data_IF_920957787931
#
_entry.id   IF_920957787931
#
_cell.length_a   1.000
_cell.length_b   1.000
_cell.length_c   1.000
_cell.angle_alpha   90.00
_cell.angle_beta   90.00
_cell.angle_gamma   90.00
#
_symmetry.space_group_name_H-M   'P 1'
#
loop_
_entity.id
_entity.type
_entity.pdbx_description
1 polymer ?
2 non-polymer ?
3 water ?
#
# COMPACT_ATOMS: atom_id res chain seq x y z
N UNK A 27 12.86 -15.07 -33.72
CA UNK A 27 12.05 -14.43 -32.61
C UNK A 27 12.36 -14.99 -31.21
N UNK A 28 12.46 -14.07 -30.25
CA UNK A 28 12.64 -14.42 -28.87
C UNK A 28 11.93 -13.36 -28.02
N UNK A 29 11.92 -13.57 -26.72
CA UNK A 29 11.15 -12.71 -25.81
C UNK A 29 11.58 -11.24 -25.85
N UNK A 30 12.88 -11.00 -26.10
CA UNK A 30 13.40 -9.66 -26.08
C UNK A 30 13.20 -8.94 -27.41
N UNK A 31 12.37 -9.47 -28.28
CA UNK A 31 12.04 -8.81 -29.54
C UNK A 31 10.71 -8.05 -29.37
N UNK A 32 10.02 -8.29 -28.25
CA UNK A 32 8.68 -7.73 -28.09
C UNK A 32 8.73 -6.34 -27.43
N UNK A 33 7.62 -5.62 -27.52
CA UNK A 33 7.47 -4.29 -26.89
C UNK A 33 6.26 -4.30 -25.97
N UNK A 34 6.30 -3.46 -24.93
CA UNK A 34 5.23 -3.43 -23.94
C UNK A 34 5.16 -2.03 -23.40
N UNK A 35 3.93 -1.57 -23.10
CA UNK A 35 3.76 -0.31 -22.41
C UNK A 35 4.05 -0.56 -20.93
N UNK A 36 4.97 0.23 -20.36
CA UNK A 36 5.28 0.15 -18.97
C UNK A 36 4.10 0.69 -18.13
N UNK A 37 4.13 0.48 -16.82
CA UNK A 37 3.01 0.85 -15.94
C UNK A 37 2.74 2.34 -15.83
N UNK A 38 3.72 3.18 -16.15
CA UNK A 38 3.50 4.62 -16.20
C UNK A 38 3.05 5.10 -17.59
N UNK A 39 2.83 4.19 -18.53
CA UNK A 39 2.28 4.57 -19.83
C UNK A 39 3.31 4.83 -20.89
N UNK A 40 4.55 4.47 -20.61
CA UNK A 40 5.61 4.69 -21.59
C UNK A 40 5.87 3.37 -22.31
N UNK A 41 5.78 3.41 -23.63
CA UNK A 41 6.13 2.24 -24.47
C UNK A 41 7.62 1.96 -24.39
N UNK A 42 7.96 0.69 -24.21
CA UNK A 42 9.36 0.26 -24.15
C UNK A 42 9.58 -0.97 -25.01
N UNK A 43 10.82 -1.10 -25.50
CA UNK A 43 11.29 -2.28 -26.18
C UNK A 43 11.92 -3.23 -25.17
N UNK A 44 11.50 -4.48 -25.20
CA UNK A 44 12.12 -5.49 -24.31
C UNK A 44 13.53 -5.81 -24.72
N UNK A 45 13.94 -5.32 -25.90
CA UNK A 45 15.34 -5.32 -26.31
C UNK A 45 16.25 -4.71 -25.25
N UNK A 46 15.75 -3.79 -24.43
CA UNK A 46 16.59 -3.14 -23.43
C UNK A 46 17.10 -4.19 -22.38
N UNK A 47 16.43 -5.35 -22.29
CA UNK A 47 16.78 -6.44 -21.38
C UNK A 47 17.61 -7.58 -22.03
N UNK A 48 17.91 -7.50 -23.31
CA UNK A 48 18.73 -8.53 -23.93
C UNK A 48 20.13 -8.58 -23.30
N UNK A 49 20.64 -9.79 -23.07
CA UNK A 49 21.90 -9.98 -22.35
C UNK A 49 21.69 -10.17 -20.86
N UNK A 50 20.46 -9.90 -20.42
CA UNK A 50 20.07 -10.05 -19.06
C UNK A 50 19.12 -11.26 -18.86
N UNK A 51 19.08 -11.75 -17.63
CA UNK A 51 18.14 -12.78 -17.24
C UNK A 51 16.88 -12.09 -16.70
N UNK A 52 15.71 -12.61 -17.05
CA UNK A 52 14.47 -12.03 -16.65
C UNK A 52 13.55 -13.08 -16.05
N UNK A 53 12.90 -12.74 -14.94
CA UNK A 53 11.80 -13.54 -14.40
C UNK A 53 10.50 -12.80 -14.71
N UNK A 54 9.76 -13.31 -15.68
CA UNK A 54 8.53 -12.69 -16.17
C UNK A 54 7.36 -13.28 -15.38
N UNK A 55 6.69 -12.41 -14.65
CA UNK A 55 5.65 -12.77 -13.71
C UNK A 55 4.37 -11.99 -14.01
N UNK A 56 3.23 -12.67 -14.07
CA UNK A 56 1.91 -12.02 -14.12
C UNK A 56 1.44 -11.82 -12.70
N UNK A 57 1.12 -10.57 -12.37
CA UNK A 57 0.84 -10.18 -11.00
C UNK A 57 -0.62 -9.80 -10.79
N UNK A 58 -1.04 -9.87 -9.53
CA UNK A 58 -2.36 -9.41 -9.09
C UNK A 58 -2.25 -8.83 -7.69
N UNK A 59 -3.17 -7.95 -7.36
CA UNK A 59 -3.11 -7.20 -6.09
C UNK A 59 -3.98 -7.75 -4.97
N UNK A 60 -5.00 -8.53 -5.32
CA UNK A 60 -6.01 -8.94 -4.34
C UNK A 60 -5.95 -10.44 -4.05
N UNK A 61 -4.93 -11.10 -4.59
CA UNK A 61 -4.76 -12.54 -4.51
C UNK A 61 -4.30 -12.93 -3.10
N UNK A 62 -4.67 -14.14 -2.67
CA UNK A 62 -4.05 -14.76 -1.49
C UNK A 62 -2.53 -14.87 -1.62
N UNK A 63 -2.03 -15.12 -2.83
CA UNK A 63 -0.57 -15.20 -3.08
C UNK A 63 0.14 -13.81 -3.05
N UNK A 64 -0.59 -12.70 -2.90
CA UNK A 64 -0.08 -11.36 -3.30
C UNK A 64 1.05 -10.86 -2.43
N UNK A 65 0.86 -10.98 -1.12
CA UNK A 65 1.78 -10.46 -0.14
C UNK A 65 3.09 -11.26 -0.11
N UNK A 66 2.97 -12.57 -0.02
CA UNK A 66 4.14 -13.45 0.00
C UNK A 66 4.90 -13.32 -1.32
N UNK A 67 4.18 -13.25 -2.42
CA UNK A 67 4.81 -13.17 -3.73
C UNK A 67 5.53 -11.87 -3.98
N UNK A 68 4.90 -10.74 -3.66
CA UNK A 68 5.53 -9.45 -3.86
C UNK A 68 6.73 -9.30 -2.96
N UNK A 69 6.66 -9.82 -1.75
CA UNK A 69 7.82 -9.78 -0.85
C UNK A 69 8.98 -10.60 -1.40
N UNK A 70 8.70 -11.79 -1.92
CA UNK A 70 9.72 -12.66 -2.47
C UNK A 70 10.29 -12.12 -3.77
N UNK A 71 9.45 -11.53 -4.61
CA UNK A 71 9.93 -10.98 -5.85
C UNK A 71 10.82 -9.80 -5.67
N UNK A 72 10.51 -8.94 -4.69
CA UNK A 72 11.36 -7.82 -4.40
C UNK A 72 12.68 -8.28 -3.78
N UNK A 73 12.65 -9.27 -2.89
CA UNK A 73 13.89 -9.80 -2.35
C UNK A 73 14.75 -10.43 -3.47
N UNK A 74 14.10 -11.07 -4.43
CA UNK A 74 14.80 -11.64 -5.59
C UNK A 74 15.52 -10.53 -6.37
N UNK A 75 14.83 -9.41 -6.57
CA UNK A 75 15.39 -8.26 -7.27
C UNK A 75 16.55 -7.66 -6.50
N UNK A 76 16.38 -7.52 -5.20
CA UNK A 76 17.45 -7.04 -4.31
C UNK A 76 18.72 -7.92 -4.43
N UNK A 77 18.55 -9.23 -4.36
CA UNK A 77 19.67 -10.20 -4.29
C UNK A 77 20.32 -10.49 -5.65
N UNK A 78 19.51 -10.61 -6.70
CA UNK A 78 20.03 -10.95 -8.04
C UNK A 78 20.02 -9.81 -9.07
N UNK A 79 19.31 -8.71 -8.79
CA UNK A 79 19.32 -7.54 -9.66
C UNK A 79 20.72 -7.03 -10.07
N UNK A 80 21.66 -7.00 -9.11
CA UNK A 80 23.04 -6.58 -9.38
C UNK A 80 23.82 -7.53 -10.31
N UNK A 81 23.23 -8.68 -10.62
CA UNK A 81 23.85 -9.66 -11.49
C UNK A 81 23.12 -9.73 -12.83
N UNK A 82 22.56 -8.60 -13.25
CA UNK A 82 21.98 -8.44 -14.61
C UNK A 82 20.72 -9.30 -14.80
N UNK A 83 19.82 -9.06 -13.85
CA UNK A 83 18.61 -9.82 -13.68
C UNK A 83 17.51 -8.83 -13.30
N UNK A 84 16.31 -9.07 -13.82
CA UNK A 84 15.13 -8.35 -13.34
C UNK A 84 13.92 -9.25 -13.31
N UNK A 85 13.08 -9.00 -12.30
CA UNK A 85 11.71 -9.40 -12.33
C UNK A 85 11.01 -8.42 -13.34
N UNK A 86 10.24 -8.95 -14.28
CA UNK A 86 9.41 -8.13 -15.19
C UNK A 86 7.95 -8.47 -14.90
N UNK A 87 7.26 -7.58 -14.17
CA UNK A 87 5.95 -7.86 -13.58
C UNK A 87 4.86 -7.25 -14.47
N UNK A 88 3.93 -8.08 -14.91
CA UNK A 88 2.82 -7.65 -15.76
C UNK A 88 1.51 -7.90 -15.03
N UNK A 89 0.80 -6.81 -14.64
CA UNK A 89 -0.49 -7.02 -13.99
C UNK A 89 -1.50 -7.66 -14.94
N UNK A 90 -2.36 -8.51 -14.38
CA UNK A 90 -3.35 -9.18 -15.17
C UNK A 90 -4.59 -9.43 -14.32
N UNK A 91 -5.75 -9.04 -14.85
CA UNK A 91 -7.06 -9.21 -14.21
C UNK A 91 -7.88 -10.45 -14.65
N UNK A 92 -7.23 -11.42 -15.27
CA UNK A 92 -7.94 -12.57 -15.83
C UNK A 92 -8.28 -13.66 -14.82
N UNK A 93 -7.51 -13.79 -13.76
CA UNK A 93 -7.59 -14.94 -12.88
C UNK A 93 -8.25 -14.55 -11.56
N UNK A 94 -9.56 -14.76 -11.49
CA UNK A 94 -10.39 -14.39 -10.30
C UNK A 94 -10.73 -12.90 -10.24
N UNK A 95 -10.36 -12.17 -11.31
CA UNK A 95 -10.36 -10.71 -11.38
C UNK A 95 -9.72 -10.07 -10.15
N UNK A 96 -8.45 -10.41 -9.89
CA UNK A 96 -7.73 -9.97 -8.68
C UNK A 96 -6.77 -8.81 -8.96
N UNK A 97 -6.94 -8.20 -10.12
CA UNK A 97 -6.24 -6.95 -10.46
C UNK A 97 -7.20 -5.94 -11.16
N UNK A 98 -8.26 -5.50 -10.45
CA UNK A 98 -9.30 -4.64 -11.07
C UNK A 98 -8.89 -3.18 -11.23
N UNK A 99 -7.84 -2.75 -10.54
CA UNK A 99 -7.56 -1.31 -10.46
C UNK A 99 -6.75 -0.80 -11.62
N UNK A 100 -6.59 0.53 -11.65
CA UNK A 100 -5.81 1.20 -12.66
C UNK A 100 -4.32 0.92 -12.53
N UNK A 101 -3.63 1.16 -13.64
CA UNK A 101 -2.20 1.06 -13.69
C UNK A 101 -1.56 1.95 -12.62
N UNK A 102 -2.06 3.18 -12.51
CA UNK A 102 -1.65 4.13 -11.45
C UNK A 102 -1.78 3.53 -10.02
N UNK A 103 -2.94 2.96 -9.75
CA UNK A 103 -3.22 2.38 -8.43
C UNK A 103 -2.35 1.22 -8.12
N UNK A 104 -2.16 0.34 -9.12
CA UNK A 104 -1.35 -0.85 -8.97
C UNK A 104 0.12 -0.49 -8.67
N UNK A 105 0.67 0.42 -9.46
CA UNK A 105 2.02 0.89 -9.19
C UNK A 105 2.17 1.48 -7.77
N UNK A 106 1.26 2.40 -7.42
CA UNK A 106 1.25 3.00 -6.10
C UNK A 106 1.22 1.90 -5.03
N UNK A 107 0.38 0.88 -5.23
CA UNK A 107 0.25 -0.22 -4.27
C UNK A 107 1.55 -0.99 -4.11
N UNK A 108 2.13 -1.42 -5.25
CA UNK A 108 3.39 -2.18 -5.26
C UNK A 108 4.54 -1.37 -4.62
N UNK A 109 4.69 -0.11 -5.04
CA UNK A 109 5.78 0.75 -4.57
C UNK A 109 5.66 1.07 -3.08
N UNK A 110 4.46 1.40 -2.60
CA UNK A 110 4.26 1.75 -1.18
C UNK A 110 4.20 0.57 -0.23
N UNK A 111 3.67 -0.57 -0.69
CA UNK A 111 3.46 -1.68 0.21
C UNK A 111 4.74 -2.52 0.29
N UNK A 112 5.40 -2.74 -0.85
CA UNK A 112 6.52 -3.67 -0.94
C UNK A 112 7.86 -3.07 -1.40
N UNK A 113 7.90 -1.75 -1.56
CA UNK A 113 9.09 -1.04 -1.99
C UNK A 113 9.66 -1.61 -3.27
N UNK A 114 8.76 -1.98 -4.18
CA UNK A 114 9.09 -2.67 -5.40
C UNK A 114 10.06 -1.80 -6.17
N UNK A 115 11.11 -2.38 -6.72
CA UNK A 115 12.12 -1.67 -7.53
C UNK A 115 12.35 -2.36 -8.88
N UNK A 116 11.56 -3.38 -9.18
CA UNK A 116 11.66 -4.07 -10.43
C UNK A 116 10.71 -3.42 -11.43
N UNK A 117 10.97 -3.58 -12.72
CA UNK A 117 10.10 -3.06 -13.77
C UNK A 117 8.69 -3.62 -13.70
N UNK A 118 7.73 -2.73 -13.78
CA UNK A 118 6.33 -3.09 -13.83
C UNK A 118 5.75 -2.54 -15.10
N UNK A 119 4.78 -3.24 -15.66
CA UNK A 119 4.18 -2.93 -16.96
C UNK A 119 2.70 -2.67 -16.84
N UNK A 120 2.11 -2.09 -17.88
CA UNK A 120 0.68 -1.85 -17.90
C UNK A 120 -0.03 -3.18 -17.94
N UNK A 121 -1.20 -3.23 -17.28
CA UNK A 121 -2.07 -4.39 -17.25
C UNK A 121 -2.35 -4.96 -18.66
N UNK A 122 -2.27 -6.28 -18.76
CA UNK A 122 -2.44 -7.01 -20.02
C UNK A 122 -3.24 -8.32 -19.77
N UNK A 123 -3.65 -8.97 -20.87
CA UNK A 123 -3.98 -10.42 -20.86
C UNK A 123 -2.72 -11.26 -21.09
N UNK A 124 -2.63 -12.38 -20.38
CA UNK A 124 -1.51 -13.31 -20.58
C UNK A 124 -1.95 -14.63 -21.29
N UNK A 125 -3.27 -14.83 -21.39
CA UNK A 125 -3.83 -16.02 -21.98
C UNK A 125 -5.02 -15.66 -22.89
N UNK A 126 -5.25 -16.49 -23.89
CA UNK A 126 -6.39 -16.32 -24.76
C UNK A 126 -5.94 -15.59 -26.00
N UNK A 127 -6.90 -15.26 -26.85
CA UNK A 127 -6.66 -14.65 -28.15
C UNK A 127 -6.03 -13.25 -28.05
N UNK A 128 -6.49 -12.48 -27.06
CA UNK A 128 -5.99 -11.16 -26.81
C UNK A 128 -4.76 -11.10 -25.92
N UNK A 129 -4.07 -12.22 -25.68
CA UNK A 129 -2.85 -12.18 -24.84
C UNK A 129 -1.78 -11.30 -25.49
N UNK A 130 -0.97 -10.66 -24.67
CA UNK A 130 0.17 -9.93 -25.17
C UNK A 130 1.05 -10.92 -26.00
N UNK A 131 1.48 -10.50 -27.22
CA UNK A 131 2.32 -11.37 -28.07
C UNK A 131 3.54 -11.95 -27.33
N UNK A 132 4.12 -11.21 -26.40
CA UNK A 132 5.26 -11.71 -25.61
C UNK A 132 4.84 -12.91 -24.78
N UNK A 133 3.63 -12.87 -24.24
CA UNK A 133 3.08 -13.98 -23.52
C UNK A 133 2.65 -15.14 -24.41
N UNK A 134 2.14 -14.88 -25.63
CA UNK A 134 1.97 -15.95 -26.63
C UNK A 134 3.28 -16.68 -26.89
N UNK A 135 4.36 -15.92 -27.06
CA UNK A 135 5.68 -16.46 -27.29
C UNK A 135 6.11 -17.39 -26.10
N UNK A 136 5.95 -16.93 -24.88
CA UNK A 136 6.39 -17.70 -23.69
C UNK A 136 5.60 -19.03 -23.57
N UNK A 137 4.30 -19.00 -23.89
CA UNK A 137 3.41 -20.15 -23.81
C UNK A 137 3.67 -21.13 -24.95
N UNK A 138 3.79 -20.61 -26.17
CA UNK A 138 4.09 -21.43 -27.33
C UNK A 138 5.44 -22.15 -27.22
N UNK A 139 6.48 -21.45 -26.79
CA UNK A 139 7.82 -22.07 -26.74
C UNK A 139 8.04 -22.90 -25.45
N UNK A 140 7.37 -22.58 -24.36
CA UNK A 140 7.54 -23.37 -23.13
C UNK A 140 6.57 -24.54 -23.10
N UNK A 141 5.44 -24.41 -23.79
CA UNK A 141 4.37 -25.41 -23.72
C UNK A 141 3.41 -25.23 -22.55
N UNK A 142 3.63 -24.21 -21.72
CA UNK A 142 2.77 -23.93 -20.58
C UNK A 142 2.28 -22.51 -20.70
N UNK A 143 0.98 -22.31 -20.50
CA UNK A 143 0.42 -20.98 -20.40
C UNK A 143 -0.07 -20.75 -18.96
N UNK A 144 -0.14 -19.49 -18.55
CA UNK A 144 -0.60 -19.25 -17.20
C UNK A 144 -2.05 -19.64 -16.96
N UNK A 145 -2.24 -20.31 -15.83
CA UNK A 145 -3.54 -20.78 -15.36
C UNK A 145 -3.94 -20.15 -14.02
N UNK A 146 -3.15 -19.18 -13.56
CA UNK A 146 -3.47 -18.35 -12.39
C UNK A 146 -2.52 -17.17 -12.29
N UNK A 147 -2.75 -16.35 -11.27
CA UNK A 147 -1.88 -15.26 -10.94
C UNK A 147 -0.53 -15.80 -10.48
N UNK A 148 0.51 -15.04 -10.77
CA UNK A 148 1.85 -15.29 -10.25
C UNK A 148 2.55 -16.51 -10.84
N UNK A 149 2.20 -16.80 -12.08
CA UNK A 149 3.02 -17.66 -12.93
C UNK A 149 4.30 -16.94 -13.26
N UNK A 150 5.36 -17.73 -13.47
CA UNK A 150 6.73 -17.22 -13.57
C UNK A 150 7.45 -17.93 -14.71
N UNK A 151 8.03 -17.15 -15.62
CA UNK A 151 8.86 -17.67 -16.69
C UNK A 151 10.25 -17.12 -16.52
N UNK A 152 11.24 -18.02 -16.60
CA UNK A 152 12.62 -17.65 -16.62
C UNK A 152 13.12 -17.49 -18.05
N UNK A 153 13.57 -16.27 -18.37
CA UNK A 153 14.12 -15.99 -19.67
C UNK A 153 15.63 -15.75 -19.61
N UNK A 154 16.38 -16.49 -20.45
CA UNK A 154 17.83 -16.43 -20.55
C UNK A 154 18.25 -15.19 -21.29
N UNK A 155 19.54 -14.81 -21.17
CA UNK A 155 20.10 -13.64 -21.85
C UNK A 155 19.74 -13.51 -23.35
N UNK A 156 19.58 -14.64 -24.03
CA UNK A 156 19.21 -14.65 -25.46
C UNK A 156 17.70 -14.57 -25.73
N UNK A 157 16.92 -14.34 -24.68
CA UNK A 157 15.49 -14.18 -24.80
C UNK A 157 14.69 -15.47 -24.92
N UNK A 158 15.31 -16.61 -24.60
CA UNK A 158 14.60 -17.88 -24.70
C UNK A 158 14.18 -18.38 -23.34
N UNK A 159 12.99 -18.97 -23.31
CA UNK A 159 12.40 -19.45 -22.06
C UNK A 159 13.09 -20.75 -21.67
N UNK A 160 13.58 -20.79 -20.45
CA UNK A 160 14.27 -21.96 -19.94
C UNK A 160 13.52 -22.57 -18.75
N UNK A 161 12.53 -21.86 -18.21
CA UNK A 161 11.70 -22.44 -17.12
C UNK A 161 10.40 -21.72 -16.93
N UNK A 162 9.41 -22.43 -16.39
CA UNK A 162 8.11 -21.87 -16.08
C UNK A 162 7.57 -22.52 -14.81
N UNK A 163 7.04 -21.72 -13.87
CA UNK A 163 6.46 -22.29 -12.65
C UNK A 163 5.13 -21.66 -12.34
N UNK A 164 4.24 -22.43 -11.72
CA UNK A 164 2.98 -21.89 -11.24
C UNK A 164 3.20 -21.21 -9.88
N UNK A 165 2.20 -20.44 -9.39
CA UNK A 165 2.41 -19.69 -8.16
C UNK A 165 2.66 -20.55 -6.93
N UNK A 166 2.30 -21.83 -6.95
CA UNK A 166 2.53 -22.67 -5.76
C UNK A 166 3.98 -23.08 -5.59
N UNK A 167 4.85 -22.80 -6.57
CA UNK A 167 6.25 -23.10 -6.40
C UNK A 167 6.91 -21.88 -5.72
N UNK A 168 7.54 -22.13 -4.57
CA UNK A 168 8.19 -21.08 -3.79
C UNK A 168 9.33 -20.41 -4.52
N UNK A 169 9.58 -19.15 -4.15
CA UNK A 169 10.69 -18.41 -4.74
C UNK A 169 12.02 -19.01 -4.25
N UNK A 170 12.06 -19.66 -3.09
CA UNK A 170 13.22 -20.51 -2.68
C UNK A 170 13.59 -21.60 -3.70
N UNK A 171 12.58 -22.14 -4.39
CA UNK A 171 12.77 -23.20 -5.37
C UNK A 171 13.07 -22.66 -6.75
N UNK A 172 12.49 -21.50 -7.06
CA UNK A 172 12.75 -20.83 -8.33
C UNK A 172 14.14 -20.14 -8.37
N UNK A 173 14.49 -19.47 -7.29
CA UNK A 173 15.70 -18.67 -7.23
C UNK A 173 16.97 -19.38 -7.70
N UNK A 174 17.26 -20.59 -7.17
CA UNK A 174 18.51 -21.25 -7.59
C UNK A 174 18.66 -21.48 -9.10
N UNK A 175 17.52 -21.62 -9.78
CA UNK A 175 17.49 -21.78 -11.22
C UNK A 175 17.90 -20.51 -11.93
N UNK A 176 17.57 -19.38 -11.32
CA UNK A 176 17.96 -18.06 -11.80
C UNK A 176 19.46 -17.81 -11.56
N UNK A 177 19.93 -18.15 -10.37
CA UNK A 177 21.35 -17.95 -10.05
C UNK A 177 22.25 -18.79 -10.95
N UNK A 178 21.80 -19.98 -11.33
CA UNK A 178 22.49 -20.79 -12.33
C UNK A 178 22.74 -20.06 -13.65
N UNK A 179 21.85 -19.13 -14.04
CA UNK A 179 21.98 -18.46 -15.34
C UNK A 179 22.80 -17.16 -15.28
N UNK A 180 22.79 -16.48 -14.13
CA UNK A 180 23.47 -15.22 -14.02
C UNK A 180 24.96 -15.42 -13.84
N UNK A 181 25.74 -14.37 -14.09
CA UNK A 181 27.15 -14.36 -13.74
C UNK A 181 27.44 -13.40 -12.54
N UNK B 27 -20.29 21.94 25.32
CA UNK B 27 -19.76 21.18 24.12
C UNK B 27 -18.55 20.32 24.52
N UNK B 28 -18.41 19.20 23.81
CA UNK B 28 -17.21 18.37 23.89
C UNK B 28 -16.97 17.70 22.53
N UNK B 29 -15.86 16.99 22.40
CA UNK B 29 -15.46 16.43 21.09
C UNK B 29 -16.53 15.48 20.49
N UNK B 30 -17.23 14.75 21.35
CA UNK B 30 -18.22 13.79 20.91
C UNK B 30 -19.57 14.39 20.55
N UNK B 31 -19.65 15.71 20.51
CA UNK B 31 -20.87 16.42 20.13
C UNK B 31 -20.85 16.77 18.63
N UNK B 32 -19.70 16.59 17.99
CA UNK B 32 -19.52 17.04 16.61
C UNK B 32 -19.87 15.91 15.65
N UNK B 33 -20.10 16.26 14.39
CA UNK B 33 -20.32 15.27 13.33
C UNK B 33 -19.25 15.37 12.26
N UNK B 34 -19.08 14.30 11.49
CA UNK B 34 -18.04 14.29 10.48
C UNK B 34 -18.38 13.27 9.43
N UNK B 35 -18.01 13.58 8.18
CA UNK B 35 -18.24 12.64 7.10
C UNK B 35 -17.09 11.65 7.11
N UNK B 36 -17.41 10.35 7.08
CA UNK B 36 -16.37 9.33 7.12
C UNK B 36 -15.66 9.24 5.76
N UNK B 37 -14.59 8.49 5.68
CA UNK B 37 -13.84 8.40 4.39
C UNK B 37 -14.62 7.80 3.19
N UNK B 38 -15.69 7.06 3.48
CA UNK B 38 -16.53 6.49 2.43
C UNK B 38 -17.72 7.38 2.05
N UNK B 39 -17.79 8.57 2.63
CA UNK B 39 -18.79 9.54 2.27
C UNK B 39 -20.04 9.46 3.10
N UNK B 40 -19.98 8.73 4.21
CA UNK B 40 -21.13 8.61 5.12
C UNK B 40 -20.99 9.56 6.30
N UNK B 41 -22.00 10.40 6.52
CA UNK B 41 -22.00 11.28 7.67
C UNK B 41 -22.18 10.46 8.93
N UNK B 42 -21.42 10.82 9.97
CA UNK B 42 -21.53 10.16 11.27
C UNK B 42 -21.46 11.17 12.41
N UNK B 43 -22.13 10.82 13.51
CA UNK B 43 -22.05 11.55 14.74
C UNK B 43 -20.92 10.98 15.57
N UNK B 44 -20.08 11.84 16.09
CA UNK B 44 -19.04 11.39 16.99
C UNK B 44 -19.59 10.98 18.35
N UNK B 45 -20.88 11.22 18.57
CA UNK B 45 -21.64 10.63 19.67
C UNK B 45 -21.46 9.11 19.74
N UNK B 46 -21.26 8.44 18.58
CA UNK B 46 -21.06 7.02 18.55
C UNK B 46 -19.80 6.59 19.38
N UNK B 47 -18.87 7.52 19.65
CA UNK B 47 -17.67 7.24 20.42
C UNK B 47 -17.73 7.71 21.89
N UNK B 48 -18.84 8.30 22.30
CA UNK B 48 -18.95 8.74 23.69
C UNK B 48 -18.81 7.55 24.64
N UNK B 49 -18.01 7.72 25.68
CA UNK B 49 -17.83 6.66 26.64
C UNK B 49 -16.57 5.88 26.35
N UNK B 50 -15.99 6.13 25.19
CA UNK B 50 -14.78 5.47 24.76
C UNK B 50 -13.60 6.48 24.75
N UNK B 51 -12.38 5.98 24.66
CA UNK B 51 -11.19 6.81 24.53
C UNK B 51 -10.80 6.94 23.06
N UNK B 52 -10.42 8.14 22.64
CA UNK B 52 -10.07 8.38 21.25
C UNK B 52 -8.76 9.05 21.14
N UNK B 53 -7.88 8.52 20.26
CA UNK B 53 -6.69 9.24 19.81
C UNK B 53 -7.01 9.85 18.42
N UNK B 54 -7.21 11.16 18.38
CA UNK B 54 -7.61 11.87 17.15
C UNK B 54 -6.33 12.33 16.46
N UNK B 55 -6.14 11.88 15.23
CA UNK B 55 -4.90 12.14 14.48
C UNK B 55 -5.23 12.70 13.09
N UNK B 56 -4.58 13.81 12.73
CA UNK B 56 -4.52 14.28 11.36
C UNK B 56 -3.40 13.52 10.63
N UNK B 57 -3.79 12.86 9.55
CA UNK B 57 -2.92 11.98 8.81
C UNK B 57 -2.60 12.55 7.43
N UNK B 58 -1.56 11.96 6.81
CA UNK B 58 -1.09 12.33 5.50
C UNK B 58 -0.36 11.09 4.96
N UNK B 59 -0.33 10.98 3.65
CA UNK B 59 0.15 9.77 2.98
C UNK B 59 1.59 9.86 2.46
N UNK B 60 2.06 11.08 2.19
CA UNK B 60 3.36 11.29 1.50
C UNK B 60 4.45 11.83 2.41
N UNK B 61 4.18 11.85 3.70
CA UNK B 61 5.09 12.36 4.73
C UNK B 61 6.25 11.39 4.99
N UNK B 62 7.37 11.90 5.52
CA UNK B 62 8.41 11.05 6.09
C UNK B 62 7.97 10.34 7.37
N UNK B 63 6.99 10.90 8.08
CA UNK B 63 6.38 10.24 9.25
C UNK B 63 5.42 9.07 8.87
N UNK B 64 4.98 9.01 7.61
CA UNK B 64 3.75 8.26 7.24
C UNK B 64 3.77 6.76 7.58
N UNK B 65 4.86 6.10 7.19
CA UNK B 65 4.98 4.66 7.35
C UNK B 65 5.08 4.24 8.81
N UNK B 66 6.03 4.84 9.54
CA UNK B 66 6.20 4.53 10.96
C UNK B 66 4.94 4.90 11.74
N UNK B 67 4.31 5.99 11.35
CA UNK B 67 3.07 6.44 12.04
C UNK B 67 1.83 5.59 11.80
N UNK B 68 1.55 5.24 10.55
CA UNK B 68 0.44 4.34 10.28
C UNK B 68 0.67 2.98 10.90
N UNK B 69 1.90 2.49 10.92
CA UNK B 69 2.19 1.20 11.53
C UNK B 69 1.92 1.23 13.02
N UNK B 70 2.46 2.24 13.70
CA UNK B 70 2.23 2.41 15.15
C UNK B 70 0.76 2.65 15.52
N UNK B 71 0.04 3.39 14.68
CA UNK B 71 -1.34 3.67 14.95
C UNK B 71 -2.19 2.44 14.81
N UNK B 72 -1.85 1.56 13.86
CA UNK B 72 -2.56 0.30 13.71
C UNK B 72 -2.27 -0.70 14.84
N UNK B 73 -1.03 -0.74 15.31
CA UNK B 73 -0.71 -1.60 16.45
C UNK B 73 -1.38 -1.05 17.72
N UNK B 74 -1.52 0.27 17.81
CA UNK B 74 -2.27 0.88 18.92
C UNK B 74 -3.75 0.43 18.89
N UNK B 75 -4.36 0.48 17.72
CA UNK B 75 -5.70 0.00 17.51
C UNK B 75 -5.86 -1.49 17.83
N UNK B 76 -4.93 -2.31 17.38
CA UNK B 76 -4.94 -3.75 17.66
C UNK B 76 -4.80 -4.03 19.18
N UNK B 77 -3.90 -3.31 19.85
CA UNK B 77 -3.62 -3.52 21.29
C UNK B 77 -4.67 -2.92 22.24
N UNK B 78 -5.03 -1.66 22.01
CA UNK B 78 -5.99 -0.96 22.90
C UNK B 78 -7.44 -0.93 22.42
N UNK B 79 -7.66 -1.23 21.14
CA UNK B 79 -9.00 -1.24 20.57
C UNK B 79 -10.04 -2.05 21.37
N UNK B 80 -9.67 -3.26 21.82
CA UNK B 80 -10.59 -4.08 22.65
C UNK B 80 -10.93 -3.50 24.03
N UNK B 81 -10.27 -2.40 24.40
CA UNK B 81 -10.56 -1.66 25.62
C UNK B 81 -11.27 -0.35 25.36
N UNK B 82 -12.16 -0.36 24.37
CA UNK B 82 -13.07 0.77 24.11
C UNK B 82 -12.28 2.02 23.75
N UNK B 83 -11.48 1.84 22.71
CA UNK B 83 -10.54 2.82 22.20
C UNK B 83 -10.52 2.76 20.70
N UNK B 84 -10.31 3.93 20.11
CA UNK B 84 -10.07 4.05 18.69
C UNK B 84 -9.16 5.18 18.37
N UNK B 85 -8.35 4.97 17.34
CA UNK B 85 -7.73 6.02 16.58
C UNK B 85 -8.83 6.56 15.65
N UNK B 86 -8.99 7.87 15.59
CA UNK B 86 -9.90 8.53 14.67
C UNK B 86 -9.01 9.35 13.76
N UNK B 87 -8.90 8.94 12.49
CA UNK B 87 -7.87 9.45 11.59
C UNK B 87 -8.53 10.41 10.61
N UNK B 88 -8.04 11.64 10.55
CA UNK B 88 -8.62 12.66 9.64
C UNK B 88 -7.56 13.09 8.64
N UNK B 89 -7.70 12.66 7.37
CA UNK B 89 -6.70 13.08 6.39
C UNK B 89 -6.69 14.61 6.25
N UNK B 90 -5.51 15.18 5.98
CA UNK B 90 -5.38 16.61 5.85
C UNK B 90 -4.21 16.97 4.95
N UNK B 91 -4.49 17.78 3.90
CA UNK B 91 -3.51 18.25 2.92
C UNK B 91 -2.83 19.58 3.26
N UNK B 92 -2.99 20.09 4.48
CA UNK B 92 -2.47 21.42 4.81
C UNK B 92 -0.98 21.57 5.05
N UNK B 93 -0.30 20.52 5.49
CA UNK B 93 1.06 20.63 5.96
C UNK B 93 1.96 19.97 4.92
N UNK B 94 2.50 20.79 4.03
CA UNK B 94 3.42 20.31 2.98
C UNK B 94 2.70 19.68 1.80
N UNK B 95 1.37 19.78 1.79
CA UNK B 95 0.49 19.17 0.79
C UNK B 95 0.85 17.68 0.58
N UNK B 96 0.90 16.96 1.70
CA UNK B 96 1.29 15.56 1.77
C UNK B 96 0.08 14.60 1.83
N UNK B 97 -1.11 15.12 1.59
CA UNK B 97 -2.29 14.29 1.37
C UNK B 97 -3.08 14.79 0.14
N UNK B 98 -2.46 14.73 -1.05
CA UNK B 98 -3.13 15.31 -2.21
C UNK B 98 -4.21 14.43 -2.82
N UNK B 99 -4.31 13.18 -2.36
CA UNK B 99 -5.14 12.19 -3.06
C UNK B 99 -6.61 12.25 -2.66
N UNK B 100 -7.42 11.47 -3.37
CA UNK B 100 -8.86 11.42 -3.11
C UNK B 100 -9.10 10.56 -1.90
N UNK B 101 -10.25 10.77 -1.24
CA UNK B 101 -10.65 9.94 -0.10
C UNK B 101 -10.59 8.46 -0.42
N UNK B 102 -11.09 8.08 -1.58
CA UNK B 102 -11.09 6.68 -2.00
C UNK B 102 -9.67 6.12 -2.09
N UNK B 103 -8.77 6.88 -2.71
CA UNK B 103 -7.35 6.55 -2.78
C UNK B 103 -6.67 6.40 -1.42
N UNK B 104 -6.94 7.35 -0.51
CA UNK B 104 -6.34 7.37 0.81
C UNK B 104 -6.81 6.15 1.61
N UNK B 105 -8.10 5.87 1.55
CA UNK B 105 -8.63 4.70 2.25
C UNK B 105 -7.98 3.44 1.67
N UNK B 106 -7.97 3.32 0.36
CA UNK B 106 -7.32 2.16 -0.30
C UNK B 106 -5.86 1.98 0.21
N UNK B 107 -5.12 3.08 0.33
CA UNK B 107 -3.72 3.05 0.78
C UNK B 107 -3.57 2.56 2.21
N UNK B 108 -4.31 3.18 3.15
CA UNK B 108 -4.28 2.79 4.56
C UNK B 108 -4.67 1.31 4.76
N UNK B 109 -5.77 0.89 4.13
CA UNK B 109 -6.23 -0.49 4.32
C UNK B 109 -5.30 -1.53 3.67
N UNK B 110 -4.85 -1.27 2.44
CA UNK B 110 -4.01 -2.24 1.70
C UNK B 110 -2.56 -2.26 2.12
N UNK B 111 -1.99 -1.09 2.41
CA UNK B 111 -0.57 -0.98 2.78
C UNK B 111 -0.38 -1.35 4.25
N UNK B 112 -1.27 -0.84 5.11
CA UNK B 112 -1.11 -0.97 6.57
C UNK B 112 -2.16 -1.82 7.28
N UNK B 113 -3.13 -2.35 6.54
CA UNK B 113 -4.21 -3.14 7.15
C UNK B 113 -4.91 -2.34 8.26
N UNK B 114 -5.15 -1.05 8.03
CA UNK B 114 -5.78 -0.14 9.01
C UNK B 114 -7.21 -0.62 9.30
N UNK B 115 -7.55 -0.73 10.58
CA UNK B 115 -8.88 -1.15 11.00
C UNK B 115 -9.55 -0.03 11.82
N UNK B 116 -8.84 1.07 12.03
CA UNK B 116 -9.34 2.14 12.83
C UNK B 116 -10.22 3.03 11.93
N UNK B 117 -11.17 3.77 12.53
CA UNK B 117 -12.00 4.72 11.78
C UNK B 117 -11.23 5.79 11.03
N UNK B 118 -11.68 6.08 9.82
CA UNK B 118 -11.04 7.05 8.96
C UNK B 118 -12.10 7.96 8.38
N UNK B 119 -11.74 9.24 8.27
CA UNK B 119 -12.67 10.31 7.88
C UNK B 119 -12.33 10.96 6.57
N UNK B 120 -13.30 11.63 5.98
CA UNK B 120 -13.03 12.41 4.78
C UNK B 120 -12.05 13.52 5.07
N UNK B 121 -11.22 13.82 4.07
CA UNK B 121 -10.22 14.86 4.18
C UNK B 121 -10.86 16.18 4.62
N UNK B 122 -10.21 16.81 5.60
CA UNK B 122 -10.60 18.10 6.20
C UNK B 122 -9.41 19.06 6.35
N UNK B 123 -9.70 20.30 6.75
CA UNK B 123 -8.72 21.25 7.32
C UNK B 123 -8.77 21.11 8.84
N UNK B 124 -7.60 21.12 9.45
CA UNK B 124 -7.50 21.00 10.90
C UNK B 124 -7.08 22.31 11.60
N UNK B 125 -6.68 23.28 10.76
CA UNK B 125 -6.27 24.57 11.23
C UNK B 125 -6.77 25.68 10.31
N UNK B 126 -6.88 26.87 10.88
CA UNK B 126 -7.33 28.03 10.16
C UNK B 126 -8.83 28.19 10.27
N UNK B 127 -9.34 29.09 9.44
CA UNK B 127 -10.71 29.54 9.53
C UNK B 127 -11.69 28.41 9.12
N UNK B 128 -11.25 27.60 8.14
CA UNK B 128 -12.02 26.49 7.61
C UNK B 128 -11.81 25.17 8.30
N UNK B 129 -11.09 25.17 9.44
CA UNK B 129 -10.90 23.94 10.22
C UNK B 129 -12.21 23.25 10.58
N UNK B 130 -12.27 21.94 10.47
CA UNK B 130 -13.45 21.23 11.05
C UNK B 130 -13.73 21.72 12.50
N UNK B 131 -15.00 22.08 12.83
CA UNK B 131 -15.39 22.53 14.19
C UNK B 131 -14.85 21.65 15.31
N UNK B 132 -14.76 20.35 15.05
CA UNK B 132 -14.24 19.44 16.07
C UNK B 132 -12.76 19.70 16.35
N UNK B 133 -12.03 20.11 15.31
CA UNK B 133 -10.62 20.44 15.48
C UNK B 133 -10.43 21.83 16.09
N UNK B 134 -11.26 22.79 15.73
CA UNK B 134 -11.37 24.04 16.52
C UNK B 134 -11.59 23.77 18.02
N UNK B 135 -12.45 22.82 18.34
CA UNK B 135 -12.72 22.44 19.70
C UNK B 135 -11.43 21.95 20.40
N UNK B 136 -10.70 21.04 19.77
CA UNK B 136 -9.50 20.44 20.37
C UNK B 136 -8.40 21.47 20.57
N UNK B 137 -8.28 22.38 19.61
CA UNK B 137 -7.26 23.41 19.64
C UNK B 137 -7.59 24.43 20.71
N UNK B 138 -8.83 24.91 20.72
CA UNK B 138 -9.27 25.87 21.72
C UNK B 138 -9.17 25.34 23.16
N UNK B 139 -9.61 24.10 23.39
CA UNK B 139 -9.65 23.58 24.74
C UNK B 139 -8.26 23.08 25.20
N UNK B 140 -7.44 22.56 24.30
CA UNK B 140 -6.09 22.16 24.70
C UNK B 140 -5.10 23.32 24.70
N UNK B 141 -5.32 24.34 23.86
CA UNK B 141 -4.35 25.43 23.71
C UNK B 141 -3.27 25.14 22.66
N UNK B 142 -3.34 23.99 22.01
CA UNK B 142 -2.37 23.61 20.97
C UNK B 142 -3.13 23.31 19.69
N UNK B 143 -2.70 23.88 18.56
CA UNK B 143 -3.30 23.51 17.28
C UNK B 143 -2.26 22.70 16.50
N UNK B 144 -2.70 21.85 15.57
CA UNK B 144 -1.70 21.14 14.79
C UNK B 144 -0.84 22.07 13.92
N UNK B 145 0.45 21.81 13.96
CA UNK B 145 1.44 22.58 13.20
C UNK B 145 2.16 21.69 12.19
N UNK B 146 1.70 20.44 12.05
CA UNK B 146 2.24 19.51 11.03
C UNK B 146 1.30 18.32 10.90
N UNK B 147 1.65 17.39 10.02
CA UNK B 147 0.97 16.11 9.93
C UNK B 147 1.23 15.26 11.18
N UNK B 148 0.26 14.42 11.55
CA UNK B 148 0.37 13.43 12.63
C UNK B 148 0.47 14.00 14.05
N UNK B 149 -0.20 15.14 14.25
CA UNK B 149 -0.58 15.59 15.57
C UNK B 149 -1.60 14.64 16.17
N UNK B 150 -1.55 14.51 17.49
CA UNK B 150 -2.37 13.53 18.20
C UNK B 150 -3.02 14.16 19.44
N UNK B 151 -4.35 14.07 19.49
CA UNK B 151 -5.12 14.46 20.66
C UNK B 151 -5.75 13.25 21.34
N UNK B 152 -5.52 13.16 22.64
CA UNK B 152 -6.17 12.16 23.47
C UNK B 152 -7.50 12.72 24.05
N UNK B 153 -8.60 12.06 23.69
CA UNK B 153 -9.91 12.44 24.16
C UNK B 153 -10.45 11.37 25.08
N UNK B 154 -10.88 11.81 26.25
CA UNK B 154 -11.42 10.97 27.35
C UNK B 154 -12.83 10.56 27.01
N UNK B 155 -13.38 9.57 27.75
CA UNK B 155 -14.75 9.10 27.55
C UNK B 155 -15.83 10.19 27.54
N UNK B 156 -15.61 11.26 28.31
CA UNK B 156 -16.55 12.37 28.39
C UNK B 156 -16.33 13.41 27.25
N UNK B 157 -15.41 13.11 26.33
CA UNK B 157 -15.19 13.94 25.17
C UNK B 157 -14.26 15.11 25.43
N UNK B 158 -13.55 15.11 26.55
CA UNK B 158 -12.66 16.25 26.82
C UNK B 158 -11.24 15.89 26.41
N UNK B 159 -10.51 16.85 25.86
CA UNK B 159 -9.09 16.69 25.51
C UNK B 159 -8.25 16.63 26.78
N UNK B 160 -7.53 15.54 26.96
CA UNK B 160 -6.65 15.41 28.11
C UNK B 160 -5.15 15.43 27.71
N UNK B 161 -4.85 15.45 26.41
CA UNK B 161 -3.45 15.45 25.93
C UNK B 161 -3.33 15.76 24.46
N UNK B 162 -2.21 16.34 24.05
CA UNK B 162 -1.97 16.64 22.66
C UNK B 162 -0.45 16.52 22.41
N UNK B 163 -0.07 15.84 21.33
CA UNK B 163 1.34 15.65 20.96
C UNK B 163 1.61 15.88 19.49
N UNK B 164 2.77 16.48 19.19
CA UNK B 164 3.21 16.66 17.82
C UNK B 164 3.77 15.33 17.29
N UNK B 165 3.97 15.22 15.96
CA UNK B 165 4.41 13.93 15.38
C UNK B 165 5.79 13.41 15.81
N UNK B 166 6.67 14.26 16.37
CA UNK B 166 7.97 13.81 16.85
C UNK B 166 7.91 13.04 18.18
N UNK B 167 6.75 13.01 18.85
CA UNK B 167 6.58 12.18 20.03
C UNK B 167 6.17 10.80 19.53
N UNK B 168 6.90 9.76 19.95
CA UNK B 168 6.60 8.36 19.57
C UNK B 168 5.32 7.81 20.17
N UNK B 169 4.75 6.83 19.50
CA UNK B 169 3.58 6.15 20.03
C UNK B 169 3.94 5.37 21.30
N UNK B 170 5.18 4.91 21.45
CA UNK B 170 5.66 4.37 22.76
C UNK B 170 5.48 5.33 23.94
N UNK B 171 5.58 6.63 23.65
CA UNK B 171 5.45 7.67 24.65
C UNK B 171 3.99 8.06 24.85
N UNK B 172 3.22 8.06 23.77
CA UNK B 172 1.80 8.41 23.83
C UNK B 172 0.93 7.30 24.44
N UNK B 173 1.26 6.06 24.13
CA UNK B 173 0.44 4.93 24.45
C UNK B 173 0.13 4.72 25.93
N UNK B 174 1.14 4.80 26.84
CA UNK B 174 0.80 4.63 28.26
C UNK B 174 -0.16 5.69 28.80
N UNK B 175 -0.24 6.84 28.12
CA UNK B 175 -1.19 7.88 28.51
C UNK B 175 -2.61 7.45 28.12
N UNK B 176 -2.74 6.67 27.06
CA UNK B 176 -4.04 6.13 26.61
C UNK B 176 -4.44 5.01 27.55
N UNK B 177 -3.52 4.08 27.78
CA UNK B 177 -3.79 2.97 28.69
C UNK B 177 -4.24 3.47 30.06
N UNK B 178 -3.75 4.62 30.47
CA UNK B 178 -4.13 5.18 31.77
C UNK B 178 -5.61 5.43 31.86
N UNK B 179 -6.22 5.81 30.73
CA UNK B 179 -7.65 6.16 30.64
C UNK B 179 -8.63 5.01 30.38
N UNK B 180 -8.18 3.93 29.77
CA UNK B 180 -9.08 2.85 29.40
C UNK B 180 -9.25 1.96 30.59
N UNK B 181 -10.29 1.13 30.56
CA UNK B 181 -10.47 0.05 31.53
C UNK B 181 -10.25 -1.37 30.93
#
# INVERSE_FOLDING_TARGET
MHHHHHHSSGVDLGTENLYFQSMQQEQDFYDFKAVNIRGKLVSLEKYRGSVSLVVNVASECGFTDQHYRALQQLQRDLGPHHFNVLAFPCNQFGQQEPDSNKEIESFARRTYSVSFPMFSKIAVTGTGAHPAFKYLAQTSGKEPTWNFWKYLVAPDGKVVGAWDPTVSVEEVRPQITALVR
MHHHHHHSSGVDLGTENLYFQSMQQEQDFYDFKAVNIRGKLVSLEKYRGSVSLVVNVASECGFTDQHYRALQQLQRDLGPHHFNVLAFPCNQFGQQEPDSNKEIESFARRTYSVSFPMFSKIAVTGTGAHPAFKYLAQTSGKEPTWNFWKYLVAPDGKVVGAWDPTVSVEEVRPQITALVR
#
